data_IF_515377652585
#
_entry.id   IF_515377652585
#
_cell.length_a   1.000
_cell.length_b   1.000
_cell.length_c   1.000
_cell.angle_alpha   90.00
_cell.angle_beta   90.00
_cell.angle_gamma   90.00
#
_symmetry.space_group_name_H-M   'P 1'
#
loop_
_entity.id
_entity.type
_entity.pdbx_description
1 polymer ?
#
# COMPACT_ATOMS: atom_id res chain seq x y z
N UNK A 1 22.13 -28.24 32.54
CA UNK A 1 21.67 -28.77 31.43
C UNK A 1 20.10 -27.95 31.28
N UNK A 2 19.82 -26.66 31.06
CA UNK A 2 18.72 -26.09 30.56
C UNK A 2 18.47 -25.48 29.06
N UNK A 3 18.32 -26.09 28.02
CA UNK A 3 18.08 -26.32 26.72
C UNK A 3 17.22 -24.80 26.91
N UNK A 4 17.42 -23.72 26.32
CA UNK A 4 16.40 -22.59 25.57
C UNK A 4 16.26 -23.07 24.34
N UNK A 5 14.79 -22.64 24.14
CA UNK A 5 14.36 -22.87 22.79
C UNK A 5 14.68 -22.10 21.58
N UNK A 6 15.57 -22.51 20.72
CA UNK A 6 15.67 -21.57 19.67
C UNK A 6 14.21 -21.25 18.74
N UNK A 7 14.25 -20.02 18.95
CA UNK A 7 12.79 -19.60 18.65
C UNK A 7 13.45 -18.97 17.29
N UNK A 8 12.82 -19.74 15.90
CA UNK A 8 13.47 -18.84 14.55
C UNK A 8 12.89 -17.83 14.24
N UNK A 9 14.22 -16.62 14.12
CA UNK A 9 13.83 -15.12 14.41
C UNK A 9 12.86 -15.50 13.33
N UNK A 10 11.67 -14.21 12.78
CA UNK A 10 11.31 -14.20 11.91
C UNK A 10 12.03 -12.91 11.28
N UNK A 11 13.17 -13.18 10.64
CA UNK A 11 13.17 -11.81 9.56
C UNK A 11 12.48 -11.54 8.14
N UNK A 12 11.57 -10.71 8.46
CA UNK A 12 10.57 -10.50 7.92
C UNK A 12 11.44 -9.73 6.35
N UNK A 13 13.06 -9.40 6.50
CA UNK A 13 13.47 -9.13 5.27
C UNK A 13 14.04 -10.74 4.94
N UNK A 14 13.83 -11.05 3.65
CA UNK A 14 14.17 -12.43 2.87
C UNK A 14 15.27 -12.02 2.65
N UNK A 15 16.71 -12.50 2.95
CA UNK A 15 17.78 -12.07 2.37
C UNK A 15 18.05 -12.18 1.07
N UNK A 16 18.93 -11.21 0.55
CA UNK A 16 18.90 -10.88 -1.23
C UNK A 16 19.19 -11.71 -1.99
N UNK A 17 19.47 -13.18 -0.90
CA UNK A 17 19.83 -14.12 -1.94
C UNK A 17 18.69 -14.97 -2.18
N UNK A 18 17.89 -14.87 -1.71
CA UNK A 18 15.92 -15.59 -1.86
C UNK A 18 15.30 -14.38 -2.68
N UNK A 19 15.59 -13.67 -2.96
CA UNK A 19 14.66 -12.94 -3.46
C UNK A 19 15.43 -13.13 -5.08
N UNK A 20 16.34 -13.58 -5.39
CA UNK A 20 16.36 -14.39 -6.99
C UNK A 20 15.51 -15.71 -7.79
N UNK A 21 15.07 -16.19 -6.29
CA UNK A 21 14.36 -17.10 -5.81
C UNK A 21 13.00 -16.88 -6.43
N UNK A 22 12.12 -15.51 -5.95
CA UNK A 22 11.06 -15.29 -6.03
C UNK A 22 10.56 -14.71 -7.73
N UNK A 23 9.08 -14.91 -8.04
CA UNK A 23 8.49 -14.94 -9.11
C UNK A 23 8.47 -13.09 -8.97
N UNK A 24 8.39 -12.18 -10.36
CA UNK A 24 8.49 -10.83 -10.23
C UNK A 24 6.86 -10.59 -9.75
N UNK A 25 5.72 -11.88 -10.19
CA UNK A 25 4.15 -11.38 -9.76
C UNK A 25 4.42 -11.26 -8.10
N UNK A 26 5.19 -12.22 -7.34
CA UNK A 26 5.31 -12.26 -5.86
C UNK A 26 5.78 -10.89 -5.31
N UNK A 27 6.98 -10.63 -6.03
CA UNK A 27 7.48 -9.73 -5.48
C UNK A 27 6.90 -8.08 -5.64
N UNK A 28 6.35 -7.59 -6.75
CA UNK A 28 5.38 -6.87 -7.10
C UNK A 28 4.02 -6.90 -6.07
N UNK A 29 3.51 -7.47 -5.93
CA UNK A 29 2.22 -8.39 -5.27
C UNK A 29 2.45 -7.52 -3.45
N UNK A 30 3.71 -8.10 -2.91
CA UNK A 30 4.16 -8.03 -1.76
C UNK A 30 4.82 -6.21 -1.80
N UNK A 31 5.01 -5.91 -2.48
CA UNK A 31 5.29 -4.12 -2.85
C UNK A 31 4.54 -3.53 -2.66
N UNK A 32 3.13 -4.32 -3.30
CA UNK A 32 1.76 -3.57 -3.43
C UNK A 32 1.19 -4.07 -1.79
N UNK A 33 1.13 -4.35 -1.17
CA UNK A 33 0.79 -4.90 0.09
C UNK A 33 1.37 -3.78 0.90
N UNK A 34 3.02 -3.91 0.40
CA UNK A 34 3.55 -3.01 1.87
C UNK A 34 3.54 -1.25 1.39
N UNK A 35 2.90 -0.58 0.35
CA UNK A 35 2.39 0.54 -0.18
C UNK A 35 1.33 0.67 0.42
N UNK A 36 0.49 -0.24 0.37
CA UNK A 36 -1.07 -0.19 0.63
C UNK A 36 -1.24 -0.20 2.20
N UNK A 37 -0.71 -0.90 2.97
CA UNK A 37 -0.41 -1.03 4.62
C UNK A 37 0.27 0.06 4.99
N UNK A 38 1.40 0.88 4.67
CA UNK A 38 1.72 2.18 4.72
C UNK A 38 0.89 3.10 4.68
N UNK A 39 0.39 2.80 3.32
CA UNK A 39 -0.84 4.08 3.21
C UNK A 39 -2.02 4.13 4.14
N UNK A 40 -2.48 3.27 4.24
CA UNK A 40 -3.31 3.75 5.29
C UNK A 40 -2.96 3.68 6.57
N UNK A 41 -1.44 3.41 7.16
CA UNK A 41 -1.21 3.76 8.24
C UNK A 41 -1.27 5.61 8.20
N UNK A 42 -0.65 5.89 7.05
CA UNK A 42 -0.44 7.16 7.10
C UNK A 42 -1.75 8.22 7.04
N UNK A 43 -3.13 7.33 6.37
CA UNK A 43 -4.62 7.56 6.81
C UNK A 43 -5.10 7.73 8.15
N UNK A 44 -4.51 7.36 9.39
CA UNK A 44 -4.83 6.94 10.17
C UNK A 44 -5.83 5.53 10.43
N UNK A 45 -6.00 5.03 9.44
CA UNK A 45 -7.12 3.50 9.12
C UNK A 45 -6.79 2.72 10.11
N UNK A 46 -5.36 2.30 10.54
CA UNK A 46 -5.27 1.20 11.68
C UNK A 46 -5.83 2.09 13.06
N UNK A 47 -5.90 3.10 13.32
CA UNK A 47 -6.72 3.56 14.64
C UNK A 47 -8.00 3.63 14.58
N UNK A 48 -9.02 3.34 16.05
CA UNK A 48 -9.60 3.30 16.48
C UNK A 48 -10.45 4.94 15.60
N UNK A 49 -9.87 6.32 15.58
CA UNK A 49 -10.21 7.47 15.10
C UNK A 49 -9.19 7.67 14.64
N UNK A 50 -9.49 7.25 13.16
CA UNK A 50 -8.75 7.75 12.16
C UNK A 50 -8.00 8.99 12.02
N UNK A 51 -8.72 9.98 12.45
CA UNK A 51 -8.91 11.42 12.46
C UNK A 51 -7.72 12.20 14.45
N UNK A 52 -7.69 11.10 15.28
CA UNK A 52 -6.65 11.33 15.99
C UNK A 52 -5.30 10.50 16.07
N UNK A 53 -5.14 9.46 14.91
CA UNK A 53 -4.51 8.92 14.90
C UNK A 53 -2.53 9.77 15.12
N UNK A 54 -1.73 9.38 15.98
CA UNK A 54 -0.48 10.06 15.60
C UNK A 54 0.26 9.35 14.44
N UNK A 55 -0.09 8.78 13.73
CA UNK A 55 0.61 8.45 12.41
C UNK A 55 -0.28 9.50 11.34
N UNK A 56 -1.63 9.59 11.59
CA UNK A 56 -1.52 10.45 10.22
C UNK A 56 -0.67 11.16 9.83
N UNK A 57 -0.33 11.54 8.38
CA UNK A 57 -0.13 12.41 7.68
C UNK A 57 -0.41 11.96 6.22
N UNK A 58 -1.08 13.78 6.04
CA UNK A 58 -1.97 13.21 4.36
C UNK A 58 -0.86 13.12 3.12
N UNK A 59 0.69 14.30 3.56
CA UNK A 59 1.66 14.55 2.52
C UNK A 59 2.45 12.73 2.30
N UNK A 60 2.25 11.96 3.13
CA UNK A 60 3.01 11.32 3.21
C UNK A 60 2.18 10.29 2.67
N UNK A 61 0.88 10.19 3.05
CA UNK A 61 -0.31 9.53 2.20
C UNK A 61 -0.10 9.24 0.83
N UNK A 62 -0.32 10.73 0.41
CA UNK A 62 -0.22 11.14 -0.82
C UNK A 62 0.58 10.63 -1.71
N UNK A 63 2.08 10.51 -1.65
CA UNK A 63 2.82 9.87 -2.07
C UNK A 63 2.75 8.23 -2.12
N UNK A 64 2.67 7.76 -1.21
CA UNK A 64 2.42 5.91 -0.90
C UNK A 64 1.57 5.74 -2.20
N UNK A 65 0.02 6.54 -2.27
CA UNK A 65 -0.95 6.02 -2.57
C UNK A 65 -0.77 6.28 -4.28
N UNK A 66 0.19 7.57 -4.55
CA UNK A 66 0.30 7.88 -6.14
C UNK A 66 1.59 6.43 -6.13
N UNK A 67 2.81 6.23 -5.73
CA UNK A 67 3.41 4.97 -6.22
C UNK A 67 2.79 4.11 -6.09
N UNK A 68 1.81 3.56 -5.51
CA UNK A 68 0.97 2.26 -5.65
C UNK A 68 0.24 2.60 -6.89
N UNK A 69 -0.25 3.64 -6.76
CA UNK A 69 -1.50 3.86 -8.79
C UNK A 69 -0.56 3.71 -9.60
N UNK A 70 0.63 3.83 -10.04
CA UNK A 70 1.88 3.81 -10.32
C UNK A 70 2.14 2.20 -10.78
N UNK A 71 2.83 1.75 -9.67
CA UNK A 71 2.60 0.34 -9.55
C UNK A 71 2.07 -0.59 -10.21
N UNK A 72 0.75 -0.39 -9.88
CA UNK A 72 -0.54 -1.32 -10.14
C UNK A 72 -1.06 -1.09 -11.52
N UNK A 73 -0.62 0.35 -12.37
CA UNK A 73 -1.28 0.60 -13.45
C UNK A 73 -0.43 -0.04 -14.23
N UNK A 74 1.16 0.15 -14.35
CA UNK A 74 2.16 -0.75 -14.69
C UNK A 74 2.54 -2.38 -14.87
N UNK A 75 2.35 -2.56 -13.56
CA UNK A 75 2.19 -4.33 -13.63
C UNK A 75 0.40 -4.97 -13.96
N UNK A 76 -0.25 -4.29 -14.60
CA UNK A 76 -1.68 -4.54 -14.53
C UNK A 76 -1.72 -6.31 -15.56
N UNK A 77 -0.75 -5.83 -16.32
CA UNK A 77 -0.96 -7.30 -16.96
C UNK A 77 -0.13 -8.42 -16.59
N UNK A 78 0.45 -8.48 -15.74
CA UNK A 78 1.16 -9.78 -15.04
C UNK A 78 0.72 -10.05 -13.73
N UNK A 79 -0.04 -9.21 -13.08
CA UNK A 79 -0.74 -9.77 -11.78
C UNK A 79 -1.80 -11.09 -11.90
N UNK A 80 -2.69 -10.45 -13.48
CA UNK A 80 -3.53 -11.93 -13.50
C UNK A 80 -4.82 -12.03 -12.53
N UNK A 81 -4.62 -12.98 -11.38
CA UNK A 81 -5.94 -12.85 -10.47
C UNK A 81 -5.64 -11.79 -9.48
N UNK A 82 -4.75 -11.52 -9.32
CA UNK A 82 -4.01 -10.35 -8.16
C UNK A 82 -4.38 -9.11 -8.65
N UNK A 83 -4.90 -8.89 -9.59
CA UNK A 83 -5.18 -7.07 -10.41
C UNK A 83 -6.30 -6.73 -9.29
N UNK A 84 -7.30 -7.92 -9.59
CA UNK A 84 -8.78 -6.94 -8.78
C UNK A 84 -8.62 -6.46 -7.60
N UNK A 85 -8.30 -7.42 -6.69
CA UNK A 85 -8.11 -7.12 -5.29
C UNK A 85 -6.77 -6.20 -4.94
N UNK A 86 -6.26 -5.86 -5.72
CA UNK A 86 -5.07 -4.72 -5.15
C UNK A 86 -5.29 -3.34 -6.18
N UNK A 87 -5.91 -3.16 -7.00
CA UNK A 87 -6.71 -2.33 -7.34
C UNK A 87 -7.99 -1.68 -6.70
N UNK A 88 -9.24 -2.25 -6.20
CA UNK A 88 -9.71 -2.15 -5.09
C UNK A 88 -9.12 -1.41 -3.62
N UNK A 89 -8.44 -2.50 -3.16
CA UNK A 89 -7.69 -1.55 -1.81
C UNK A 89 -7.09 -0.26 -2.49
N UNK A 90 -6.73 -0.16 -3.56
CA UNK A 90 -6.25 0.99 -4.10
C UNK A 90 -6.79 2.00 -4.36
N UNK A 91 -8.35 1.77 -4.71
CA UNK A 91 -9.67 2.64 -4.65
C UNK A 91 -9.58 2.87 -3.32
N UNK A 92 -10.19 2.08 -2.37
CA UNK A 92 -10.39 2.28 -0.63
C UNK A 92 -9.44 3.31 -0.61
N UNK A 93 -8.11 3.13 -0.58
CA UNK A 93 -7.45 4.23 -0.14
C UNK A 93 -7.49 5.57 -0.56
N UNK A 94 -7.79 6.02 -2.09
CA UNK A 94 -7.86 6.96 -2.93
C UNK A 94 -9.00 7.81 -1.81
N UNK A 95 -9.88 7.03 -2.31
CA UNK A 95 -11.26 7.62 -1.55
C UNK A 95 -11.29 8.00 -0.01
N UNK A 96 -10.39 7.22 0.68
CA UNK A 96 -10.00 7.78 2.11
C UNK A 96 -9.26 8.81 2.12
N UNK A 97 -8.13 8.76 1.58
CA UNK A 97 -7.80 10.22 1.10
C UNK A 97 -8.62 11.30 1.10
N UNK A 98 -9.71 10.91 -0.10
CA UNK A 98 -10.21 12.51 -0.36
C UNK A 98 -11.26 12.92 0.27
N UNK A 99 -11.68 11.78 1.66
CA UNK A 99 -12.41 12.07 2.71
C UNK A 99 -11.60 12.71 3.83
N UNK A 100 -10.67 12.24 4.13
CA UNK A 100 -9.85 12.51 4.90
C UNK A 100 -9.23 14.29 4.61
N UNK A 101 -9.29 14.83 3.58
CA UNK A 101 -8.81 16.23 3.21
C UNK A 101 -9.59 16.66 3.29
N UNK A 102 -8.80 17.94 4.11
CA UNK A 102 -9.98 19.69 4.81
C UNK A 102 -9.78 19.93 3.08
N UNK A 103 -9.18 19.84 2.30
CA UNK A 103 -9.28 20.67 0.86
C UNK A 103 -9.37 19.52 0.12
N UNK A 104 -10.24 18.58 -0.57
CA UNK A 104 -10.35 17.96 -1.62
C UNK A 104 -9.50 18.29 -2.68
N UNK A 105 -8.83 17.30 -3.39
CA UNK A 105 -7.88 17.53 -5.01
C UNK A 105 -9.43 17.55 -6.03
N UNK A 106 -9.54 18.45 -6.61
CA UNK A 106 -10.24 18.16 -7.75
C UNK A 106 -10.08 16.40 -8.83
N UNK A 107 -11.36 16.29 -9.15
CA UNK A 107 -11.97 15.29 -9.95
C UNK A 107 -10.46 14.80 -10.82
N UNK A 108 -9.56 14.00 -10.97
CA UNK A 108 -8.61 13.31 -11.77
C UNK A 108 -7.23 14.22 -11.19
N UNK A 109 -7.21 14.68 -9.85
CA UNK A 109 -5.71 15.15 -9.26
C UNK A 109 -5.91 15.04 -8.45
N UNK A 110 -6.10 13.99 -7.46
CA UNK A 110 -6.12 13.33 -5.94
C UNK A 110 -4.86 11.97 -6.29
N UNK A 111 -4.73 11.63 -5.30
CA UNK A 111 -3.47 10.46 -5.23
C UNK A 111 -3.36 9.48 -6.13
N UNK A 112 -2.72 9.39 -6.97
CA UNK A 112 -3.12 8.29 -8.43
C UNK A 112 -3.71 8.55 -9.01
N UNK A 113 -4.68 9.03 -9.15
CA UNK A 113 -5.70 9.33 -9.95
C UNK A 113 -5.15 9.78 -11.10
N UNK A 114 -4.25 9.79 -11.99
CA UNK A 114 -3.18 10.71 -13.01
C UNK A 114 -3.44 9.20 -13.54
N UNK A 115 -3.10 7.87 -12.89
CA UNK A 115 -2.88 6.81 -13.92
C UNK A 115 -4.24 6.22 -13.52
N UNK A 116 -5.30 6.31 -12.59
CA UNK A 116 -6.57 5.22 -12.29
C UNK A 116 -7.15 6.26 -13.11
N UNK A 117 -7.62 7.75 -13.30
CA UNK A 117 -8.43 8.46 -13.45
C UNK A 117 -9.62 8.87 -11.65
N UNK A 118 -10.50 9.31 -12.47
CA UNK A 118 -11.33 9.76 -11.09
C UNK A 118 -11.92 9.04 -9.82
N UNK A 119 -11.92 8.83 -8.90
CA UNK A 119 -12.18 7.97 -8.09
C UNK A 119 -13.95 8.58 -7.90
N UNK A 120 -14.20 7.85 -7.25
CA UNK A 120 -16.32 7.80 -6.66
C UNK A 120 -16.62 6.87 -5.75
#
# INVERSE_FOLDING_TARGET
>A
MTDSPDIPGTDDSAPVRELAEIPAVEVITRAAVMLMSAAAEKLGLSDTDPDESPYRDLDEARRLITALAGLVTASAEYLGLHAGPVRDGLKSLQLAFREASAAPDEPGHGPGEKYTGPVW
#
